data_IF_886712155395
#
_entry.id   IF_886712155395
#
_cell.length_a   1.000
_cell.length_b   1.000
_cell.length_c   1.000
_cell.angle_alpha   90.00
_cell.angle_beta   90.00
_cell.angle_gamma   90.00
#
_symmetry.space_group_name_H-M   'P 1'
#
loop_
_entity.id
_entity.type
_entity.pdbx_description
1 polymer ?
#
# COMPACT_ATOMS: atom_id res chain seq x y z
N UNK A 1 0.31 3.06 25.51
CA UNK A 1 0.19 3.05 24.29
C UNK A 1 0.75 4.89 23.82
N UNK A 2 1.23 4.77 22.95
CA UNK A 2 2.08 6.02 22.70
C UNK A 2 0.86 7.32 22.87
N UNK A 3 1.45 8.80 23.22
CA UNK A 3 0.37 9.95 23.04
C UNK A 3 -0.29 10.04 21.73
N UNK A 4 -0.83 10.57 20.87
CA UNK A 4 -1.91 10.84 19.96
C UNK A 4 -0.78 11.71 19.27
N UNK A 5 -0.33 12.77 19.99
CA UNK A 5 0.56 13.50 19.29
C UNK A 5 2.00 13.12 18.35
N UNK A 6 2.44 11.85 19.08
CA UNK A 6 3.26 11.41 18.60
C UNK A 6 2.49 9.99 17.52
N UNK A 7 1.45 9.36 18.10
CA UNK A 7 1.13 8.54 16.62
C UNK A 7 0.65 9.28 15.53
N UNK A 8 0.53 10.62 15.70
CA UNK A 8 -0.01 11.19 14.47
C UNK A 8 1.15 11.68 13.92
N UNK A 9 2.15 12.25 13.93
CA UNK A 9 3.28 12.45 13.56
C UNK A 9 4.50 10.89 13.27
N UNK A 10 4.01 9.63 13.73
CA UNK A 10 4.67 8.69 13.36
C UNK A 10 4.08 8.15 11.64
N UNK A 11 2.72 8.21 12.09
CA UNK A 11 1.51 8.19 10.65
C UNK A 11 1.94 9.14 9.47
N UNK A 12 1.65 10.36 9.84
CA UNK A 12 2.46 11.19 8.61
C UNK A 12 3.78 11.26 8.36
N UNK A 13 4.62 10.84 8.91
CA UNK A 13 6.39 10.51 8.35
C UNK A 13 6.13 8.76 7.25
N UNK A 14 5.64 8.00 7.94
CA UNK A 14 5.02 7.14 6.99
C UNK A 14 4.03 7.36 5.52
N UNK A 15 2.57 7.52 6.00
CA UNK A 15 2.32 8.56 4.84
C UNK A 15 3.31 9.31 3.88
N UNK A 16 3.91 9.69 4.25
CA UNK A 16 5.22 10.55 3.03
C UNK A 16 6.11 9.85 2.46
N UNK A 17 6.36 8.78 2.98
CA UNK A 17 7.71 7.75 2.71
C UNK A 17 6.33 7.29 1.84
N UNK A 18 5.65 6.36 2.22
CA UNK A 18 4.87 5.94 1.56
C UNK A 18 4.55 6.43 -0.37
N UNK A 19 4.18 7.74 0.15
CA UNK A 19 3.35 8.70 -1.19
C UNK A 19 4.66 8.92 -2.43
N UNK A 20 5.60 9.11 -1.76
CA UNK A 20 6.98 9.22 -2.49
C UNK A 20 7.35 7.93 -3.33
N UNK A 21 7.54 6.62 -2.67
CA UNK A 21 8.27 5.40 -2.91
C UNK A 21 7.23 4.24 -3.31
N UNK A 22 5.88 4.22 -3.38
CA UNK A 22 4.72 2.97 -3.70
C UNK A 22 4.85 3.19 -4.82
N UNK A 23 4.32 4.42 -5.73
CA UNK A 23 4.07 4.97 -7.21
C UNK A 23 4.99 3.79 -7.92
N UNK A 24 6.21 4.41 -8.05
CA UNK A 24 7.37 3.97 -8.35
C UNK A 24 7.34 2.51 -8.29
N UNK A 25 7.45 1.74 -7.34
CA UNK A 25 7.79 0.58 -7.36
C UNK A 25 6.90 -0.13 -7.99
N UNK A 26 4.90 0.25 -7.36
CA UNK A 26 4.02 -0.44 -8.32
C UNK A 26 3.97 -0.07 -9.76
N UNK A 27 4.70 0.97 -10.06
CA UNK A 27 4.54 1.00 -12.06
C UNK A 27 6.12 0.09 -12.05
N UNK A 28 7.37 0.10 -11.86
CA UNK A 28 8.44 -0.82 -12.56
C UNK A 28 8.30 -2.32 -12.06
N UNK A 29 7.30 -2.96 -10.89
CA UNK A 29 6.74 -3.94 -10.62
C UNK A 29 6.11 -4.34 -11.48
N UNK A 30 5.01 -3.31 -12.26
CA UNK A 30 3.59 -3.95 -13.35
C UNK A 30 4.54 -3.49 -14.84
N UNK A 31 5.72 -2.46 -15.01
CA UNK A 31 6.32 -2.75 -16.58
C UNK A 31 7.02 -4.33 -16.72
N UNK A 32 7.83 -4.88 -15.30
CA UNK A 32 8.87 -6.01 -15.21
C UNK A 32 7.57 -6.88 -15.52
N UNK A 33 6.30 -7.23 -15.25
CA UNK A 33 6.22 -8.35 -14.88
C UNK A 33 5.02 -8.50 -16.25
N UNK A 34 4.35 -7.38 -16.73
CA UNK A 34 3.72 -7.77 -18.09
C UNK A 34 4.93 -7.39 -18.98
N UNK A 35 5.78 -7.38 -19.00
CA UNK A 35 7.15 -7.55 -19.65
C UNK A 35 7.30 -9.26 -20.24
N UNK A 36 7.38 -10.06 -18.75
CA UNK A 36 7.74 -11.04 -18.69
C UNK A 36 6.30 -12.34 -19.13
N UNK A 37 5.08 -11.48 -18.83
CA UNK A 37 4.41 -12.54 -19.53
C UNK A 37 4.07 -12.33 -20.80
N UNK A 38 4.96 -11.22 -22.07
CA UNK A 38 5.03 -11.48 -23.17
C UNK A 38 5.73 -12.37 -23.76
N UNK A 39 6.93 -12.80 -22.88
CA UNK A 39 8.36 -13.44 -23.13
C UNK A 39 7.62 -14.98 -23.00
N UNK A 40 6.79 -15.18 -21.88
CA UNK A 40 5.44 -16.57 -21.87
C UNK A 40 4.70 -16.80 -23.31
N UNK A 41 4.25 -15.56 -23.97
CA UNK A 41 3.28 -15.63 -25.34
C UNK A 41 4.48 -16.07 -26.43
N UNK A 42 5.89 -15.74 -26.69
CA UNK A 42 6.51 -15.81 -27.66
C UNK A 42 7.13 -17.66 -27.54
N UNK A 43 7.53 -17.75 -26.13
CA UNK A 43 8.22 -19.17 -25.75
C UNK A 43 7.00 -20.57 -25.22
N UNK A 44 5.81 -20.19 -26.14
CA UNK A 44 4.87 -21.29 -26.14
C UNK A 44 5.45 -22.87 -26.09
N UNK A 45 5.42 -23.34 -24.66
CA UNK A 45 5.53 -25.17 -24.74
C UNK A 45 6.93 -25.09 -24.17
N UNK A 46 7.62 -23.78 -24.16
CA UNK A 46 9.18 -24.01 -23.14
C UNK A 46 8.55 -22.92 -21.83
N UNK A 47 7.52 -22.60 -21.41
CA UNK A 47 7.54 -21.93 -19.89
C UNK A 47 6.03 -23.09 -19.32
N UNK A 48 6.33 -23.10 -18.28
CA UNK A 48 5.06 -24.04 -17.75
C UNK A 48 3.70 -23.20 -17.31
N UNK A 49 2.61 -23.53 -17.79
CA UNK A 49 1.30 -22.99 -17.50
C UNK A 49 1.45 -22.63 -16.25
N UNK A 50 2.07 -22.90 -15.15
CA UNK A 50 1.95 -22.49 -13.62
C UNK A 50 2.44 -21.26 -13.76
N UNK A 51 3.58 -21.31 -13.98
CA UNK A 51 4.45 -19.72 -14.28
C UNK A 51 4.02 -18.55 -14.59
N UNK A 52 3.37 -18.87 -15.91
CA UNK A 52 2.39 -17.65 -16.47
C UNK A 52 1.50 -17.34 -15.20
N UNK A 53 0.08 -18.38 -14.42
CA UNK A 53 -0.61 -17.72 -14.35
C UNK A 53 -0.06 -16.91 -12.29
N UNK A 54 1.18 -17.59 -12.18
CA UNK A 54 2.09 -16.42 -11.01
C UNK A 54 2.96 -15.74 -11.75
N UNK A 55 3.09 -15.20 -12.40
CA UNK A 55 3.66 -13.86 -13.22
C UNK A 55 2.36 -13.30 -13.44
N UNK A 56 1.57 -13.89 -14.05
CA UNK A 56 0.35 -12.82 -13.78
C UNK A 56 -0.44 -12.28 -12.75
N UNK A 57 -0.50 -13.62 -11.65
CA UNK A 57 -0.69 -12.83 -10.61
C UNK A 57 0.32 -12.20 -9.76
N UNK A 58 1.44 -11.47 -9.83
CA UNK A 58 2.20 -10.57 -9.66
C UNK A 58 2.21 -9.62 -10.29
N UNK A 59 1.51 -9.68 -11.92
CA UNK A 59 1.63 -8.52 -12.40
C UNK A 59 0.22 -7.67 -12.24
N UNK A 60 -0.78 -8.22 -11.88
CA UNK A 60 -2.11 -7.70 -10.93
C UNK A 60 -1.81 -7.27 -9.43
N UNK A 61 -1.32 -7.86 -8.34
CA UNK A 61 -1.45 -7.45 -7.40
C UNK A 61 -0.34 -6.59 -7.24
N UNK A 62 0.54 -6.64 -7.35
CA UNK A 62 1.88 -5.33 -7.09
C UNK A 62 0.76 -4.26 -7.65
N UNK A 63 0.77 -4.17 -8.75
CA UNK A 63 -0.05 -2.55 -9.55
C UNK A 63 -1.42 -2.22 -8.74
N UNK A 64 -1.81 -3.46 -8.52
CA UNK A 64 -3.58 -2.69 -7.81
C UNK A 64 -3.44 -2.25 -6.63
N UNK A 65 -2.05 -2.23 -6.32
CA UNK A 65 -2.38 -1.46 -4.88
C UNK A 65 -2.57 0.10 -5.46
N UNK A 66 -2.21 0.58 -6.75
CA UNK A 66 -2.35 1.79 -6.79
C UNK A 66 -4.03 2.58 -6.81
N UNK A 67 -5.02 2.04 -7.61
CA UNK A 67 -6.73 1.69 -7.42
C UNK A 67 -6.84 1.66 -6.01
N UNK A 68 -6.10 0.46 -5.19
CA UNK A 68 -7.00 0.24 -4.04
C UNK A 68 -6.17 1.64 -3.09
N UNK A 69 -5.12 2.17 -3.06
CA UNK A 69 -4.71 3.16 -2.01
C UNK A 69 -5.94 4.58 -2.64
N UNK A 70 -5.83 4.68 -3.86
CA UNK A 70 -6.28 6.00 -4.33
C UNK A 70 -7.82 5.61 -3.86
N UNK A 71 -8.70 4.70 -4.27
CA UNK A 71 -9.60 4.53 -3.99
C UNK A 71 -10.79 4.30 -2.02
N UNK A 72 -9.37 3.19 -1.81
CA UNK A 72 -10.10 3.28 -0.36
C UNK A 72 -9.52 3.36 0.76
N UNK A 73 -7.71 3.78 0.63
CA UNK A 73 -6.47 4.28 1.56
C UNK A 73 -6.66 5.95 1.54
N UNK A 74 -7.00 6.26 0.15
CA UNK A 74 -6.70 8.15 0.63
C UNK A 74 -7.76 9.03 1.31
N UNK A 75 -9.46 8.14 1.20
CA UNK A 75 -10.53 9.07 1.93
C UNK A 75 -10.04 9.14 3.57
N UNK A 76 -9.28 7.78 4.12
CA UNK A 76 -8.92 8.00 5.76
C UNK A 76 -7.66 8.37 5.83
N UNK A 77 -6.70 8.91 4.71
CA UNK A 77 -5.66 9.76 4.83
C UNK A 77 -5.79 11.56 4.94
N UNK A 78 -6.88 11.47 4.09
CA UNK A 78 -7.68 12.99 3.74
C UNK A 78 -7.80 13.14 4.87
N UNK A 79 -8.78 12.18 6.26
CA UNK A 79 -9.37 12.21 6.74
C UNK A 79 -8.32 13.30 8.07
N UNK A 80 -7.47 12.02 8.29
CA UNK A 80 -6.02 12.26 9.30
C UNK A 80 -5.49 13.18 8.96
N UNK A 81 -4.76 13.89 7.61
CA UNK A 81 -4.21 15.00 7.80
C UNK A 81 -4.99 15.91 7.88
N UNK A 82 -6.77 15.85 7.82
CA UNK A 82 -7.62 17.83 8.22
C UNK A 82 -7.39 17.85 9.53
N UNK A 83 -6.86 16.72 10.41
CA UNK A 83 -6.52 16.78 12.31
C UNK A 83 -5.48 16.79 12.40
N UNK A 84 -4.60 16.51 11.50
CA UNK A 84 -3.14 16.83 12.03
C UNK A 84 -2.88 18.09 11.73
N UNK A 85 -3.82 19.03 10.70
CA UNK A 85 -3.51 20.08 10.35
C UNK A 85 -4.34 21.00 11.42
N UNK A 86 -5.38 20.74 12.22
CA UNK A 86 -6.52 21.17 13.18
C UNK A 86 -5.73 20.61 14.48
N UNK A 87 -4.76 19.98 14.87
CA UNK A 87 -3.91 20.33 15.62
C UNK A 87 -2.50 20.80 16.04
N UNK A 88 -2.32 21.48 14.60
CA UNK A 88 -1.01 22.20 14.71
C UNK A 88 -1.61 23.76 15.44
N UNK A 89 -0.86 24.35 16.30
CA UNK A 89 -1.11 25.31 17.14
C UNK A 89 -1.99 25.74 18.36
N UNK A 90 -3.06 24.15 18.83
CA UNK A 90 -4.17 24.60 19.48
C UNK A 90 -3.60 23.71 20.83
N UNK A 91 -4.60 24.47 22.20
CA UNK A 91 -4.46 24.40 23.39
C UNK A 91 -4.67 22.85 23.88
N UNK A 92 -3.97 22.13 24.96
CA UNK A 92 -4.18 21.26 25.51
C UNK A 92 -5.52 20.27 25.22
N UNK A 93 -6.70 21.10 26.07
CA UNK A 93 -7.84 20.61 26.36
C UNK A 93 -8.45 20.38 24.93
N UNK A 94 -8.45 20.95 23.47
CA UNK A 94 -8.84 21.00 22.47
C UNK A 94 -8.40 19.49 21.54
N UNK A 95 -6.78 19.82 22.33
CA UNK A 95 -6.39 18.18 21.59
C UNK A 95 -7.58 16.78 21.70
N UNK A 96 -7.32 16.73 23.24
CA UNK A 96 -8.41 15.78 24.13
C UNK A 96 -9.47 15.57 23.03
N UNK A 97 -10.19 16.26 22.43
CA UNK A 97 -11.52 16.40 21.81
C UNK A 97 -11.56 15.25 20.53
N UNK A 98 -9.82 15.97 20.14
CA UNK A 98 -9.88 15.34 18.65
C UNK A 98 -9.00 14.15 18.95
N UNK A 99 -8.49 13.78 19.74
CA UNK A 99 -7.76 13.01 19.75
C UNK A 99 -8.59 11.62 19.82
N UNK A 100 -9.84 11.42 20.57
CA UNK A 100 -10.83 10.61 20.21
C UNK A 100 -11.32 10.17 19.06
N UNK A 101 -11.16 10.96 18.23
CA UNK A 101 -11.50 11.25 16.34
C UNK A 101 -10.15 10.12 15.88
N UNK A 102 -9.15 10.50 15.95
CA UNK A 102 -7.84 9.93 15.57
C UNK A 102 -7.87 8.76 15.95
N UNK A 103 -8.26 7.85 16.78
CA UNK A 103 -7.84 6.45 17.34
C UNK A 103 -8.25 5.62 16.36
N UNK A 104 -9.50 5.62 15.91
CA UNK A 104 -10.47 4.98 15.07
C UNK A 104 -9.75 5.22 13.95
N UNK A 105 -9.63 6.08 13.01
CA UNK A 105 -9.12 6.93 12.29
C UNK A 105 -7.40 5.79 11.91
N UNK A 106 -6.66 5.99 12.81
CA UNK A 106 -5.48 5.16 12.49
C UNK A 106 -5.72 3.84 12.80
N UNK A 107 -6.52 2.88 13.57
CA UNK A 107 -6.88 1.46 13.60
C UNK A 107 -7.17 1.60 12.22
N UNK A 108 -8.19 1.88 11.42
CA UNK A 108 -8.90 2.14 10.12
C UNK A 108 -7.11 1.75 9.32
N UNK A 109 -6.84 3.27 8.91
CA UNK A 109 -5.84 3.17 8.35
C UNK A 109 -4.43 1.68 8.53
N UNK A 110 -4.39 1.60 9.66
CA UNK A 110 -3.61 0.57 9.89
C UNK A 110 -4.09 -0.88 9.17
N UNK A 111 -5.38 -1.28 9.29
CA UNK A 111 -5.69 -2.69 8.77
C UNK A 111 -6.18 -2.54 7.07
N UNK A 112 -6.07 -1.14 6.48
CA UNK A 112 -6.21 -0.98 5.18
C UNK A 112 -4.68 -1.08 4.99
N UNK A 113 -3.31 -0.37 5.64
CA UNK A 113 -2.02 -0.41 5.10
C UNK A 113 -1.46 -1.86 5.26
N UNK A 114 -2.28 -2.99 6.39
CA UNK A 114 -1.79 -4.19 6.28
C UNK A 114 -2.78 -4.92 4.93
N UNK A 115 -3.65 -4.73 4.62
CA UNK A 115 -4.11 -5.35 3.78
C UNK A 115 -3.08 -4.85 2.06
N UNK A 116 -2.88 -3.54 2.00
CA UNK A 116 -2.32 -3.33 0.91
C UNK A 116 -0.65 -3.99 1.01
N UNK A 117 0.12 -4.62 2.20
CA UNK A 117 1.11 -5.39 2.88
C UNK A 117 0.65 -6.59 2.53
N UNK A 118 0.13 -7.12 2.40
CA UNK A 118 -0.73 -8.49 2.12
C UNK A 118 -0.89 -8.79 0.63
N UNK A 119 -1.13 -7.67 -0.30
CA UNK A 119 -1.17 -7.49 -1.77
C UNK A 119 0.29 -7.97 -2.12
N UNK A 120 0.97 -6.82 -1.93
CA UNK A 120 2.19 -6.76 -2.14
C UNK A 120 3.16 -7.85 -2.02
N UNK A 121 2.55 -8.29 -0.62
CA UNK A 121 3.49 -9.82 -0.04
C UNK A 121 3.36 -10.96 -1.15
N UNK A 122 2.33 -11.31 -1.48
CA UNK A 122 1.67 -12.24 -2.02
C UNK A 122 1.66 -12.40 -3.41
N UNK A 123 1.74 -11.02 -3.93
CA UNK A 123 2.72 -10.91 -5.70
C UNK A 123 3.86 -10.66 -5.39
N UNK A 124 4.69 -10.77 -4.83
CA UNK A 124 5.61 -10.88 -4.26
C UNK A 124 6.59 -12.51 -4.36
N UNK A 125 5.73 -12.79 -3.76
CA UNK A 125 5.61 -14.42 -3.32
C UNK A 125 4.90 -15.17 -4.61
N UNK A 126 4.35 -15.00 -5.78
CA UNK A 126 3.98 -15.05 -6.67
C UNK A 126 5.11 -15.39 -7.72
N UNK A 127 5.38 -14.07 -7.93
CA UNK A 127 6.68 -13.77 -9.10
C UNK A 127 7.75 -14.65 -8.64
N UNK A 128 8.12 -14.64 -7.17
CA UNK A 128 9.56 -15.71 -6.80
C UNK A 128 8.82 -17.75 -7.29
N UNK A 129 7.52 -17.67 -6.77
CA UNK A 129 7.39 -18.97 -7.43
C UNK A 129 7.33 -19.03 -8.83
N UNK A 130 7.53 -18.00 -9.81
CA UNK A 130 7.11 -17.98 -11.16
C UNK A 130 8.13 -18.58 -12.01
N UNK A 131 9.58 -18.13 -11.13
CA UNK A 131 10.83 -18.14 -11.59
C UNK A 131 11.50 -20.22 -11.36
N UNK A 132 10.70 -20.42 -10.67
CA UNK A 132 11.07 -21.78 -10.26
C UNK A 132 10.16 -23.11 -10.56
N UNK A 133 8.95 -22.69 -11.18
CA UNK A 133 7.95 -23.66 -11.94
C UNK A 133 7.64 -23.66 -13.31
#
# INVERSE_FOLDING_TARGET
MAPVPLLVKQWKNQYEIGASTAPFVALISGVSFSYLMTQHGKHIGMLSEKSFYLTAAAGVLIPAIVPFTILVIKPVNDKLAAIVEALDGKQPGEVAVEEQKVEPLLKQWNRLNATRSVMVGLGAVAGLLAIVW
#
